data_IF_272711135676
#
_entry.id   IF_272711135676
#
_cell.length_a   1.000
_cell.length_b   1.000
_cell.length_c   1.000
_cell.angle_alpha   90.00
_cell.angle_beta   90.00
_cell.angle_gamma   90.00
#
_symmetry.space_group_name_H-M   'P 1'
#
loop_
_entity.id
_entity.type
_entity.pdbx_description
1 polymer ?
#
# COMPACT_ATOMS: atom_id res chain seq x y z
N UNK A 1 4.64 -6.67 -0.54
CA UNK A 1 4.80 -7.06 -1.43
C UNK A 1 6.21 -7.28 -2.28
N UNK A 2 5.86 -8.61 -3.10
CA UNK A 2 6.82 -8.60 -3.62
C UNK A 2 7.27 -7.77 -5.14
N UNK A 3 7.86 -7.10 -5.29
CA UNK A 3 7.68 -5.78 -5.71
C UNK A 3 8.45 -6.19 -7.45
N UNK A 4 9.06 -7.17 -6.77
CA UNK A 4 10.59 -7.69 -8.30
C UNK A 4 11.61 -6.57 -8.33
N UNK A 5 12.48 -6.70 -9.03
CA UNK A 5 13.63 -6.27 -9.39
C UNK A 5 13.54 -5.34 -11.18
N UNK A 6 13.62 -4.26 -11.41
CA UNK A 6 13.88 -3.37 -12.16
C UNK A 6 15.27 -2.99 -13.25
N UNK A 7 15.49 -2.95 -13.94
CA UNK A 7 16.52 -2.17 -13.97
C UNK A 7 17.42 -1.07 -13.38
N UNK A 8 18.37 -0.55 -12.71
CA UNK A 8 18.59 0.41 -12.20
C UNK A 8 18.67 1.85 -13.36
N UNK A 9 18.76 1.99 -14.65
CA UNK A 9 18.81 2.88 -15.65
C UNK A 9 16.94 2.68 -15.90
N UNK A 10 16.16 2.42 -15.26
CA UNK A 10 14.88 2.25 -15.49
C UNK A 10 14.37 3.63 -15.45
N UNK A 11 12.98 4.24 -15.97
CA UNK A 11 13.32 5.82 -15.39
C UNK A 11 12.24 5.73 -14.48
N UNK A 12 12.24 5.04 -13.58
CA UNK A 12 11.17 5.04 -12.36
C UNK A 12 12.27 5.18 -11.32
N UNK A 13 13.30 4.64 -11.25
CA UNK A 13 14.64 4.69 -10.31
C UNK A 13 15.09 5.86 -10.83
N UNK A 14 14.71 7.27 -11.98
CA UNK A 14 15.26 8.07 -11.86
C UNK A 14 14.53 9.24 -11.10
N UNK A 15 15.78 9.86 -10.27
CA UNK A 15 14.70 10.79 -9.02
C UNK A 15 14.04 11.88 -9.46
N UNK A 16 14.44 12.59 -10.59
CA UNK A 16 13.72 13.60 -11.40
C UNK A 16 12.99 13.39 -12.40
N UNK A 17 12.79 12.29 -12.98
CA UNK A 17 11.61 11.51 -14.03
C UNK A 17 10.70 10.93 -13.22
N UNK A 18 10.84 9.73 -12.30
CA UNK A 18 10.30 8.82 -11.88
C UNK A 18 10.10 8.99 -10.10
N UNK A 19 10.88 9.34 -9.69
CA UNK A 19 11.10 9.80 -8.36
C UNK A 19 11.64 8.59 -7.29
N UNK A 20 11.43 7.41 -7.79
CA UNK A 20 11.90 6.15 -7.40
C UNK A 20 10.37 5.26 -7.09
N UNK A 21 10.89 3.81 -6.56
CA UNK A 21 9.04 3.41 -6.46
C UNK A 21 8.87 3.21 -5.34
N UNK A 22 9.44 4.25 -4.45
CA UNK A 22 8.42 3.94 -2.79
C UNK A 22 7.75 5.06 -3.39
N UNK A 23 7.91 6.48 -4.06
CA UNK A 23 6.93 7.64 -4.31
C UNK A 23 5.80 6.98 -5.82
N UNK A 24 6.37 5.95 -6.61
CA UNK A 24 5.95 5.47 -7.78
C UNK A 24 4.92 4.59 -7.48
N UNK A 25 4.75 3.40 -6.72
CA UNK A 25 4.07 2.15 -6.77
C UNK A 25 4.02 1.99 -4.68
N UNK A 26 5.39 1.92 -4.24
CA UNK A 26 4.79 2.17 -2.64
C UNK A 26 3.99 2.56 -1.79
N UNK A 27 3.57 3.84 -1.99
CA UNK A 27 2.60 4.93 -2.21
C UNK A 27 1.04 4.24 -1.70
N UNK A 28 1.24 3.00 -2.75
CA UNK A 28 -0.13 2.56 -2.57
C UNK A 28 -0.65 1.57 -1.27
N UNK A 29 0.39 1.18 -1.23
CA UNK A 29 0.77 0.79 0.07
C UNK A 29 0.08 1.08 1.77
N UNK A 30 1.14 2.84 1.76
CA UNK A 30 0.85 3.50 2.53
C UNK A 30 -0.64 3.58 2.96
N UNK A 31 -0.93 4.20 1.63
CA UNK A 31 -2.39 4.35 1.25
C UNK A 31 -3.81 3.70 1.70
N UNK A 32 -3.31 2.23 1.31
CA UNK A 32 -4.24 1.03 1.80
C UNK A 32 -4.14 1.02 3.11
N UNK A 33 -3.07 1.33 4.07
CA UNK A 33 -3.08 0.90 5.52
C UNK A 33 -4.08 2.42 6.20
N UNK A 34 -3.27 3.47 5.64
CA UNK A 34 -4.24 4.73 6.35
C UNK A 34 -5.78 4.70 5.83
N UNK A 35 -6.59 4.25 4.77
CA UNK A 35 -7.47 3.43 4.76
C UNK A 35 -7.87 2.75 5.51
N UNK A 36 -7.49 1.42 5.43
CA UNK A 36 -8.24 0.25 6.89
C UNK A 36 -7.75 1.22 8.31
N UNK A 37 -6.73 1.60 8.77
CA UNK A 37 -7.33 2.43 9.77
C UNK A 37 -7.93 3.48 10.08
N UNK A 38 -8.50 4.07 9.09
CA UNK A 38 -9.61 5.53 8.99
C UNK A 38 -9.06 6.28 10.13
N UNK A 39 -7.68 6.26 9.81
CA UNK A 39 -7.11 7.37 10.98
C UNK A 39 -6.12 8.16 10.41
N UNK A 40 -5.64 9.41 10.67
CA UNK A 40 -4.27 9.90 10.06
C UNK A 40 -3.43 9.66 10.42
N UNK A 41 -2.35 9.50 9.28
CA UNK A 41 -0.19 9.41 9.94
C UNK A 41 0.10 10.06 11.32
N UNK A 42 0.10 9.46 12.39
CA UNK A 42 0.56 10.39 13.22
C UNK A 42 2.47 9.97 13.20
N UNK A 43 3.34 9.02 13.02
CA UNK A 43 4.59 9.14 12.56
C UNK A 43 4.56 8.06 11.87
N UNK A 44 5.91 7.74 11.30
CA UNK A 44 6.69 7.04 10.63
C UNK A 44 8.13 6.53 10.72
N UNK A 45 8.77 5.34 10.34
CA UNK A 45 9.90 5.33 10.68
C UNK A 45 9.75 3.88 9.18
N UNK A 46 11.46 4.07 8.58
CA UNK A 46 11.86 3.32 7.74
C UNK A 46 13.62 2.30 7.54
N UNK A 47 13.33 1.40 7.09
CA UNK A 47 14.71 0.64 7.08
C UNK A 47 15.09 0.32 5.53
N UNK A 48 16.00 0.59 4.76
CA UNK A 48 16.25 0.33 3.59
C UNK A 48 17.15 -0.67 3.70
N UNK A 49 17.02 -1.25 2.83
CA UNK A 49 18.46 -2.68 2.47
C UNK A 49 19.49 -1.60 1.59
N UNK A 50 20.93 -2.11 1.41
CA UNK A 50 21.80 -1.55 0.96
C UNK A 50 21.91 -1.97 -0.64
N UNK A 51 21.79 -1.15 -1.16
CA UNK A 51 21.27 -1.59 -3.01
C UNK A 51 21.11 -0.40 -3.47
N UNK A 52 21.89 -0.44 -4.76
CA UNK A 52 21.80 0.50 -6.16
C UNK A 52 20.58 1.54 -6.02
N UNK A 53 19.38 1.06 -5.75
CA UNK A 53 17.97 1.40 -6.15
C UNK A 53 17.15 1.75 -4.56
N UNK A 54 17.67 1.34 -3.72
CA UNK A 54 16.82 1.80 -2.47
C UNK A 54 15.17 1.08 -2.50
N UNK A 55 15.35 0.05 -3.56
CA UNK A 55 13.41 0.06 -3.10
C UNK A 55 13.04 -1.50 -3.01
N UNK A 56 14.03 -1.44 -1.77
CA UNK A 56 13.85 -2.91 -1.14
C UNK A 56 13.59 -2.07 0.40
N UNK A 57 12.45 -1.65 1.04
CA UNK A 57 12.40 -0.94 2.00
C UNK A 57 11.16 -1.64 3.03
N UNK A 58 11.42 -1.79 4.28
CA UNK A 58 10.29 -1.83 5.84
C UNK A 58 10.18 -0.86 6.05
N UNK A 59 9.09 -0.58 6.00
CA UNK A 59 7.84 0.90 6.47
C UNK A 59 6.95 0.96 7.74
N UNK A 60 7.30 1.65 9.00
CA UNK A 60 6.17 1.35 9.93
C UNK A 60 5.46 2.74 9.91
N UNK A 61 4.36 2.58 10.43
CA UNK A 61 3.23 3.57 10.14
C UNK A 61 2.77 3.44 11.52
N UNK A 62 2.45 4.11 12.44
CA UNK A 62 1.53 4.59 13.84
C UNK A 62 0.66 5.58 13.13
N UNK A 63 -1.29 5.31 13.50
CA UNK A 63 -1.56 6.18 13.46
C UNK A 63 -2.51 6.76 14.47
N UNK A 64 -3.38 7.83 14.40
CA UNK A 64 -3.73 8.65 15.78
C UNK A 64 -4.90 7.70 15.79
N UNK A 65 -5.48 6.89 15.69
CA UNK A 65 -6.19 6.05 16.35
C UNK A 65 -5.37 5.05 17.78
N UNK A 66 -4.16 4.61 17.22
CA UNK A 66 -3.18 3.83 17.89
C UNK A 66 -2.97 2.47 17.25
N UNK A 67 -3.37 2.50 15.74
CA UNK A 67 -3.04 1.37 14.71
C UNK A 67 -2.18 1.43 14.46
N UNK A 68 -1.58 0.40 14.02
CA UNK A 68 0.09 0.12 13.70
C UNK A 68 -0.24 -0.70 12.28
N UNK A 69 0.62 0.14 11.21
CA UNK A 69 1.02 -1.08 9.60
C UNK A 69 2.57 -0.55 9.48
N UNK A 70 2.42 -2.02 9.00
CA UNK A 70 3.59 -2.03 7.89
C UNK A 70 3.76 -2.72 6.83
N UNK A 71 4.49 -1.66 6.12
CA UNK A 71 4.85 -2.16 4.60
C UNK A 71 6.15 -2.96 4.21
N UNK A 72 6.19 -4.19 3.85
CA UNK A 72 7.49 -4.68 3.25
C UNK A 72 6.92 -4.87 2.09
N UNK A 73 7.77 -3.65 1.26
CA UNK A 73 7.85 -3.51 0.08
C UNK A 73 9.73 -3.49 -0.56
N UNK A 74 9.77 -4.97 -1.19
CA UNK A 74 11.08 -5.69 -1.88
C UNK A 74 10.96 -6.19 -2.99
N UNK A 75 12.02 -5.55 -3.77
CA UNK A 75 12.26 -5.59 -5.13
C UNK A 75 12.86 -6.71 -5.57
N UNK A 76 13.88 -7.25 -4.15
CA UNK A 76 14.90 -8.38 -4.07
C UNK A 76 14.27 -9.81 -4.43
N UNK A 77 12.74 -9.96 -4.24
CA UNK A 77 11.77 -11.21 -4.29
C UNK A 77 12.07 -12.22 -5.73
N UNK A 78 11.99 -13.45 -5.63
CA UNK A 78 11.74 -13.86 -6.71
C UNK A 78 9.95 -14.28 -7.06
N UNK A 79 10.04 -14.33 -8.52
CA UNK A 79 8.73 -14.30 -9.25
C UNK A 79 8.43 -15.42 -8.90
N UNK A 80 8.31 -16.13 -8.72
CA UNK A 80 8.24 -18.02 -7.96
C UNK A 80 7.15 -17.53 -6.77
N UNK A 81 7.44 -16.36 -5.66
CA UNK A 81 6.33 -15.78 -4.59
C UNK A 81 5.41 -14.94 -4.95
N UNK A 82 4.19 -15.15 -4.23
CA UNK A 82 3.31 -14.38 -4.51
C UNK A 82 3.15 -12.48 -4.52
N UNK A 83 2.60 -12.09 -5.37
CA UNK A 83 3.25 -10.60 -5.45
C UNK A 83 2.63 -10.07 -4.20
N UNK A 84 1.74 -10.13 -3.51
CA UNK A 84 0.67 -9.14 -3.03
C UNK A 84 0.29 -10.23 -1.88
N UNK A 85 0.29 -9.85 -0.40
CA UNK A 85 -0.35 -10.01 0.66
C UNK A 85 -0.55 -9.23 2.01
N UNK A 86 -1.98 -8.72 2.27
CA UNK A 86 -2.13 -7.96 3.26
C UNK A 86 -2.51 -8.86 4.54
N UNK A 87 -2.14 -8.77 5.77
CA UNK A 87 -2.95 -9.30 7.10
C UNK A 87 -3.50 -8.11 7.99
N UNK A 88 -4.32 -8.05 8.22
CA UNK A 88 -5.27 -7.61 9.52
C UNK A 88 -5.00 -7.89 10.64
N UNK A 89 -4.85 -7.76 12.06
CA UNK A 89 -4.94 -8.21 13.14
C UNK A 89 -5.52 -7.36 14.22
N UNK A 90 -6.79 -8.02 14.42
CA UNK A 90 -7.70 -6.94 15.42
C UNK A 90 -8.56 -7.83 16.21
N UNK A 91 -8.36 -7.58 17.65
CA UNK A 91 -9.52 -8.16 18.67
C UNK A 91 -8.99 -9.60 19.14
N UNK A 92 -8.33 -10.35 18.78
CA UNK A 92 -7.75 -11.82 18.60
C UNK A 92 -8.29 -12.40 17.78
N UNK A 93 -8.29 -11.83 16.52
CA UNK A 93 -8.73 -12.13 15.02
C UNK A 93 -7.72 -11.97 13.99
N UNK A 94 -7.72 -12.43 12.97
CA UNK A 94 -6.42 -12.28 11.80
C UNK A 94 -7.55 -12.18 10.48
N UNK A 95 -7.43 -11.25 9.52
CA UNK A 95 -7.51 -11.60 7.98
C UNK A 95 -6.35 -11.58 7.42
N UNK A 96 -6.45 -12.45 6.48
CA UNK A 96 -4.76 -12.28 5.59
C UNK A 96 -5.76 -12.74 4.07
N UNK A 97 -5.40 -11.81 3.52
CA UNK A 97 -5.80 -11.51 1.74
C UNK A 97 -4.31 -11.68 0.69
N UNK A 98 -4.65 -12.98 0.20
CA UNK A 98 -3.67 -13.34 -0.84
C UNK A 98 -3.88 -12.42 -2.07
N UNK A 99 -3.14 -11.76 -2.50
CA UNK A 99 -2.88 -11.35 -3.89
C UNK A 99 -4.22 -10.58 -4.45
N UNK A 100 -4.75 -10.36 -3.55
CA UNK A 100 -6.61 -9.87 -3.80
C UNK A 100 -7.54 -10.85 -4.37
N UNK A 101 -6.88 -11.75 -3.81
CA UNK A 101 -8.25 -13.07 -4.59
C UNK A 101 -8.42 -14.03 -3.17
N UNK A 102 -8.10 -14.16 -2.26
CA UNK A 102 -8.17 -15.43 -1.32
C UNK A 102 -8.22 -14.66 0.13
N UNK A 103 -9.40 -14.25 0.77
CA UNK A 103 -9.39 -13.83 1.74
C UNK A 103 -9.63 -14.75 2.89
N UNK A 104 -8.79 -15.29 4.23
CA UNK A 104 -8.99 -16.13 5.09
C UNK A 104 -9.22 -15.60 6.30
N UNK A 105 -10.07 -15.77 7.22
CA UNK A 105 -10.29 -15.45 8.57
C UNK A 105 -9.74 -16.50 9.90
N UNK A 106 -8.81 -16.44 10.90
CA UNK A 106 -9.05 -16.65 12.06
C UNK A 106 -9.68 -16.15 13.38
N UNK A 107 -9.90 -16.82 13.75
CA UNK A 107 -10.81 -16.23 15.13
C UNK A 107 -12.06 -14.81 14.28
N UNK A 108 -11.86 -15.02 12.99
CA UNK A 108 -13.17 -14.21 13.27
C UNK A 108 -14.60 -14.91 13.15
N UNK A 109 -15.46 -14.16 13.75
CA UNK A 109 -16.78 -15.35 13.95
C UNK A 109 -17.82 -15.02 12.98
N UNK A 110 -18.32 -15.59 12.47
CA UNK A 110 -19.18 -15.60 11.24
C UNK A 110 -18.32 -15.79 9.68
N UNK A 111 -17.03 -15.56 9.65
CA UNK A 111 -16.31 -15.31 8.32
C UNK A 111 -15.00 -16.51 8.32
N UNK A 112 -14.50 -17.31 7.35
CA UNK A 112 -13.96 -18.32 7.17
C UNK A 112 -13.06 -17.88 6.27
N UNK A 113 -13.58 -17.90 4.75
CA UNK A 113 -13.18 -17.76 3.29
C UNK A 113 -13.61 -16.98 2.80
N UNK A 114 -13.17 -16.00 2.01
CA UNK A 114 -13.65 -15.97 0.25
C UNK A 114 -12.74 -16.19 -0.81
N UNK A 115 -12.99 -16.40 -2.10
CA UNK A 115 -11.79 -16.61 -2.75
C UNK A 115 -12.25 -16.01 -4.24
N UNK A 116 -12.53 -15.32 -5.05
CA UNK A 116 -12.46 -15.13 -5.96
C UNK A 116 -11.63 -15.92 -7.43
N UNK A 117 -12.27 -15.75 -8.18
CA UNK A 117 -12.39 -16.70 -9.68
C UNK A 117 -10.90 -15.69 -10.21
N UNK A 118 -11.36 -14.17 -10.27
CA UNK A 118 -9.84 -13.52 -10.61
C UNK A 118 -9.62 -12.57 -9.83
N UNK A 119 -8.43 -11.93 -10.54
CA UNK A 119 -7.99 -10.83 -9.25
C UNK A 119 -8.52 -9.85 -9.49
N UNK A 120 -9.46 -8.73 -8.43
CA UNK A 120 -9.98 -7.37 -8.64
C UNK A 120 -9.32 -6.30 -7.96
N UNK A 121 -8.67 -5.03 -8.42
CA UNK A 121 -7.57 -4.41 -7.57
C UNK A 121 -8.49 -3.03 -7.41
N UNK A 122 -10.23 -2.89 -7.78
CA UNK A 122 -10.84 -1.69 -7.99
C UNK A 122 -10.74 -0.79 -9.08
N UNK A 123 -9.93 -0.98 -9.80
CA UNK A 123 -9.44 0.14 -10.90
C UNK A 123 -10.75 0.40 -11.51
N UNK A 124 -11.86 -0.28 -11.79
CA UNK A 124 -13.14 -0.34 -12.76
C UNK A 124 -14.00 0.74 -11.83
N UNK A 125 -14.23 0.35 -10.12
CA UNK A 125 -15.12 0.76 -9.42
C UNK A 125 -14.49 2.23 -8.72
N UNK A 126 -12.77 2.39 -8.79
CA UNK A 126 -12.38 4.29 -8.38
C UNK A 126 -12.98 4.76 -9.52
N UNK A 127 -12.51 4.20 -10.73
CA UNK A 127 -12.84 5.51 -12.42
C UNK A 127 -13.99 6.03 -12.01
N UNK A 128 -15.21 4.72 -12.06
CA UNK A 128 -16.64 4.83 -11.61
C UNK A 128 -17.04 5.68 -10.64
N UNK A 129 -16.46 5.89 -9.52
CA UNK A 129 -17.12 6.46 -8.42
C UNK A 129 -16.30 7.68 -8.60
N UNK A 130 -15.20 8.20 -9.14
CA UNK A 130 -14.70 9.68 -9.56
C UNK A 130 -15.89 10.34 -10.76
N UNK A 131 -16.17 9.19 -11.61
CA UNK A 131 -17.31 9.69 -12.81
C UNK A 131 -18.00 10.28 -12.28
N UNK A 132 -18.93 9.79 -11.32
CA UNK A 132 -19.87 9.70 -10.61
C UNK A 132 -20.18 10.43 -9.58
N UNK A 133 -18.77 10.71 -8.94
CA UNK A 133 -18.76 12.29 -8.14
C UNK A 133 -18.89 13.13 -8.88
N UNK A 134 -17.97 13.71 -10.43
CA UNK A 134 -18.12 14.22 -11.28
C UNK A 134 -19.10 14.98 -11.65
N UNK A 135 -20.25 14.09 -11.94
CA UNK A 135 -21.44 14.44 -12.41
C UNK A 135 -22.45 14.45 -11.63
N UNK A 136 -22.47 13.71 -10.76
CA UNK A 136 -23.65 14.36 -9.55
C UNK A 136 -23.21 15.76 -8.83
N UNK A 137 -21.88 15.98 -8.44
CA UNK A 137 -21.56 17.19 -7.95
C UNK A 137 -21.43 16.36 -6.23
N UNK A 138 -21.12 15.39 -6.25
CA UNK A 138 -21.00 14.69 -4.88
C UNK A 138 -19.57 14.99 -3.99
N UNK A 139 -18.92 14.50 -3.31
CA UNK A 139 -17.58 14.26 -2.14
C UNK A 139 -16.60 14.03 -3.84
N UNK A 140 -15.68 14.04 -3.19
CA UNK A 140 -14.45 13.29 -3.28
C UNK A 140 -14.76 12.05 -3.22
N UNK A 141 -14.27 10.72 -4.06
CA UNK A 141 -14.44 9.32 -3.40
C UNK A 141 -12.73 9.31 -2.67
N UNK A 142 -11.86 9.84 -2.45
CA UNK A 142 -10.89 9.87 -1.54
C UNK A 142 -11.11 11.84 -1.53
N UNK A 143 -10.74 11.71 0.21
CA UNK A 143 -10.63 13.35 0.74
C UNK A 143 -8.91 13.35 0.07
N UNK A 144 -9.08 14.90 -0.26
CA UNK A 144 -7.83 15.97 -1.03
C UNK A 144 -7.16 15.69 0.50
N UNK A 145 -7.30 15.82 1.66
CA UNK A 145 -6.41 16.14 2.94
C UNK A 145 -5.54 14.92 3.20
N UNK A 146 -6.21 13.27 2.40
CA UNK A 146 -5.85 12.11 2.39
C UNK A 146 -4.61 11.87 1.21
N UNK A 147 -5.45 12.89 0.26
CA UNK A 147 -4.29 12.48 -0.62
C UNK A 147 -2.92 13.05 -0.66
N UNK A 148 -3.05 14.59 0.04
CA UNK A 148 -1.94 15.38 0.14
C UNK A 148 -1.31 14.64 1.64
N UNK A 149 -1.42 14.11 2.59
CA UNK A 149 -0.99 13.65 3.66
C UNK A 149 -0.44 12.00 3.13
N UNK A 150 -0.61 11.36 2.46
CA UNK A 150 -0.52 10.12 1.43
C UNK A 150 1.51 10.52 0.80
N UNK A 151 0.76 11.40 -0.32
CA UNK A 151 2.03 12.08 -0.82
C UNK A 151 3.02 12.28 -0.01
N UNK A 152 3.07 13.55 0.44
CA UNK A 152 3.70 14.08 1.87
C UNK A 152 5.25 12.66 2.14
N UNK A 153 3.79 11.75 3.06
CA UNK A 153 4.60 10.58 3.50
C UNK A 153 5.39 10.01 2.81
N UNK A 154 5.16 9.46 1.73
CA UNK A 154 5.42 9.10 0.41
C UNK A 154 7.01 9.69 0.27
N UNK A 155 6.90 10.73 0.21
CA UNK A 155 8.09 11.83 0.18
C UNK A 155 8.97 11.69 0.87
N UNK A 156 8.55 11.96 1.98
CA UNK A 156 9.79 11.90 3.23
C UNK A 156 9.85 10.46 3.71
N UNK A 157 9.29 9.17 3.68
CA UNK A 157 10.12 7.77 3.88
C UNK A 157 11.06 7.97 2.08
N UNK A 158 10.48 8.18 1.28
CA UNK A 158 11.50 8.07 -0.18
C UNK A 158 13.10 8.70 0.10
N UNK A 159 13.12 9.84 0.88
CA UNK A 159 14.41 10.46 1.54
C UNK A 159 15.04 9.64 2.53
N UNK A 160 14.13 9.22 3.26
CA UNK A 160 15.15 8.56 4.49
C UNK A 160 15.27 6.92 3.79
N UNK A 161 15.39 6.68 2.95
CA UNK A 161 16.04 5.61 2.10
C UNK A 161 16.78 5.68 1.64
N UNK A 162 17.02 6.98 1.35
CA UNK A 162 18.29 7.22 -0.16
C UNK A 162 19.70 7.31 0.75
#
# INVERSE_FOLDING_TARGET
>A
MNAGAIPADHWTQDSEQGGGRIIGEGCHFIDLLRFLAGAPIESHTSVAMKSATGDTVTINLKFADGSLGTVHYFANGSKAFPKERLEVFSNGAVLQLDNFRKLKGFGWKSFKKMNLWKQDKGQVACAAAFVDAVKSGGPAPIALEEIIEIARVSIEIAKDCQ
#
